data_IF_387013016216
#
_entry.id   IF_387013016216
#
_cell.length_a   1.000
_cell.length_b   1.000
_cell.length_c   1.000
_cell.angle_alpha   90.00
_cell.angle_beta   90.00
_cell.angle_gamma   90.00
#
_symmetry.space_group_name_H-M   'P 1'
#
loop_
_entity.id
_entity.type
_entity.pdbx_description
1 polymer ?
#
# COMPACT_ATOMS: atom_id res chain seq x y z
N UNK A 1 10.17 -0.60 -20.03
CA UNK A 1 8.61 -0.86 -20.91
C UNK A 1 9.52 -0.92 -21.92
N UNK A 2 10.46 -0.20 -22.36
CA UNK A 2 11.76 0.38 -23.59
C UNK A 2 12.34 -1.38 -24.40
N UNK A 3 12.49 -1.88 -23.21
CA UNK A 3 13.38 -3.29 -23.64
C UNK A 3 12.15 -4.32 -23.96
N UNK A 4 10.80 -4.14 -24.03
CA UNK A 4 9.83 -5.34 -24.18
C UNK A 4 9.41 -5.16 -25.41
N UNK A 5 9.41 -6.27 -26.56
CA UNK A 5 8.64 -6.00 -27.24
C UNK A 5 7.28 -5.72 -27.40
N UNK A 6 6.81 -4.49 -28.19
CA UNK A 6 5.20 -3.71 -28.47
C UNK A 6 4.24 -5.04 -28.89
N UNK A 7 5.26 -6.15 -29.03
CA UNK A 7 4.01 -7.55 -29.59
C UNK A 7 3.83 -8.67 -28.66
N UNK A 8 4.50 -8.40 -27.51
CA UNK A 8 4.65 -9.03 -26.50
C UNK A 8 3.30 -8.13 -25.09
N UNK A 9 3.08 -9.63 -24.58
CA UNK A 9 1.71 -8.85 -23.82
C UNK A 9 2.79 -8.38 -22.38
N UNK A 10 2.54 -7.63 -21.57
CA UNK A 10 3.23 -7.36 -20.85
C UNK A 10 3.32 -8.26 -19.37
N UNK A 11 3.48 -9.68 -20.03
CA UNK A 11 3.82 -10.85 -19.27
C UNK A 11 4.86 -10.77 -17.99
N UNK A 12 6.04 -10.25 -18.63
CA UNK A 12 6.91 -10.50 -18.02
C UNK A 12 7.18 -9.42 -16.41
N UNK A 13 6.34 -7.97 -16.91
CA UNK A 13 5.98 -7.35 -15.87
C UNK A 13 5.05 -7.85 -14.61
N UNK A 14 3.84 -8.80 -15.44
CA UNK A 14 3.01 -9.11 -14.36
C UNK A 14 3.72 -10.22 -13.61
N UNK A 15 4.30 -11.28 -14.22
CA UNK A 15 5.19 -12.06 -13.31
C UNK A 15 5.75 -11.58 -12.57
N UNK A 16 6.46 -10.28 -13.00
CA UNK A 16 7.48 -9.63 -11.92
C UNK A 16 6.92 -9.00 -10.58
N UNK A 17 5.78 -8.09 -10.98
CA UNK A 17 4.93 -7.40 -9.97
C UNK A 17 3.94 -8.56 -8.78
N UNK A 18 3.82 -9.80 -9.64
CA UNK A 18 3.44 -10.93 -8.85
C UNK A 18 4.31 -11.38 -7.75
N UNK A 19 5.17 -11.89 -8.38
CA UNK A 19 6.46 -12.16 -7.54
C UNK A 19 7.07 -11.00 -5.86
N UNK A 20 6.84 -10.02 -6.74
CA UNK A 20 7.50 -9.09 -5.69
C UNK A 20 6.32 -8.92 -4.69
N UNK A 21 5.20 -8.17 -4.81
CA UNK A 21 3.91 -8.89 -4.16
C UNK A 21 4.11 -9.93 -3.25
N UNK A 22 4.17 -11.39 -3.40
CA UNK A 22 4.03 -12.16 -2.95
C UNK A 22 5.75 -12.08 -1.79
N UNK A 23 6.54 -11.53 -2.13
CA UNK A 23 7.86 -11.51 -1.53
C UNK A 23 7.55 -10.29 -0.31
N UNK A 24 7.02 -9.41 -0.56
CA UNK A 24 6.54 -7.87 0.56
C UNK A 24 5.33 -8.35 1.17
N UNK A 25 5.05 -9.36 0.73
CA UNK A 25 3.63 -10.03 1.98
C UNK A 25 4.26 -10.61 3.16
N UNK A 26 4.05 -9.97 4.39
CA UNK A 26 4.26 -11.71 5.67
C UNK A 26 4.31 -12.66 5.11
N UNK A 27 4.72 -13.64 5.32
CA UNK A 27 4.85 -15.21 5.29
C UNK A 27 4.61 -15.64 6.47
N UNK A 28 3.66 -16.94 6.91
CA UNK A 28 4.06 -17.53 8.03
C UNK A 28 5.12 -18.28 8.40
N UNK A 29 6.32 -18.53 7.58
CA UNK A 29 7.14 -19.10 7.30
C UNK A 29 8.28 -18.26 7.99
N UNK A 30 9.22 -18.65 8.44
CA UNK A 30 10.71 -17.87 9.02
C UNK A 30 11.41 -17.83 7.90
N UNK A 31 10.90 -17.13 7.18
CA UNK A 31 11.24 -16.15 5.65
C UNK A 31 12.50 -15.08 6.27
N UNK A 32 13.74 -15.11 5.68
CA UNK A 32 14.53 -14.58 5.44
C UNK A 32 13.81 -12.80 5.08
N UNK A 33 14.22 -11.77 5.96
CA UNK A 33 13.59 -10.28 5.96
C UNK A 33 14.41 -9.51 4.98
N UNK A 34 15.63 -10.17 4.42
CA UNK A 34 16.26 -9.05 3.76
C UNK A 34 15.83 -9.26 2.33
N UNK A 35 15.07 -10.36 1.43
CA UNK A 35 14.61 -10.59 0.24
C UNK A 35 12.71 -9.36 0.67
N UNK A 36 12.18 -9.37 1.76
CA UNK A 36 11.17 -8.58 2.29
C UNK A 36 11.42 -7.35 2.48
N UNK A 37 12.62 -6.55 2.49
CA UNK A 37 13.29 -5.28 2.43
C UNK A 37 12.92 -5.22 1.08
N UNK A 38 14.02 -6.18 0.19
CA UNK A 38 14.13 -5.66 -1.15
C UNK A 38 12.87 -5.65 -2.16
N UNK A 39 11.81 -6.62 -1.72
CA UNK A 39 10.59 -6.34 -2.48
C UNK A 39 9.87 -5.20 -2.32
N UNK A 40 9.86 -4.92 -1.43
CA UNK A 40 8.89 -3.25 -0.30
C UNK A 40 9.71 -2.36 -0.91
N UNK A 41 11.41 -2.36 -1.39
CA UNK A 41 11.75 -1.48 -1.94
C UNK A 41 11.88 -0.87 -3.37
N UNK A 42 11.77 -2.35 -3.95
CA UNK A 42 11.67 -2.64 -5.68
C UNK A 42 10.41 -2.35 -6.30
N UNK A 43 9.20 -2.43 -5.26
CA UNK A 43 7.98 -1.99 -5.49
C UNK A 43 7.57 -0.53 -5.64
N UNK A 44 8.33 -0.53 -4.42
CA UNK A 44 8.51 1.89 -4.48
C UNK A 44 8.76 2.09 -5.65
N UNK A 45 10.38 1.72 -5.98
CA UNK A 45 10.72 2.10 -7.30
C UNK A 45 9.65 1.86 -8.54
N UNK A 46 8.94 0.83 -8.67
CA UNK A 46 8.28 0.64 -9.77
C UNK A 46 6.53 1.42 -9.83
N UNK A 47 6.29 1.83 -8.36
CA UNK A 47 5.53 2.61 -8.28
C UNK A 47 5.56 3.81 -8.50
N UNK A 48 6.51 4.69 -8.76
CA UNK A 48 6.87 5.94 -8.76
C UNK A 48 7.53 6.16 -10.01
N UNK A 49 7.80 5.15 -11.21
CA UNK A 49 7.88 5.30 -12.65
C UNK A 49 7.04 5.87 -12.86
N UNK A 50 6.71 6.81 -14.05
CA UNK A 50 6.09 7.15 -15.00
C UNK A 50 5.86 6.61 -16.08
N UNK A 51 6.76 5.73 -16.66
CA UNK A 51 6.68 5.53 -17.37
C UNK A 51 6.15 3.96 -17.41
N UNK A 52 6.10 3.67 -16.46
CA UNK A 52 5.19 2.71 -16.26
C UNK A 52 3.33 2.75 -16.57
N UNK A 53 3.21 3.80 -16.20
CA UNK A 53 1.62 4.71 -16.39
C UNK A 53 0.77 4.00 -15.83
N UNK A 54 -0.41 3.30 -16.46
CA UNK A 54 -1.64 2.56 -16.59
C UNK A 54 -1.23 0.75 -15.91
N UNK A 55 0.07 0.54 -16.68
CA UNK A 55 0.55 -0.92 -16.52
C UNK A 55 0.34 -1.45 -15.06
N UNK A 56 1.00 -0.48 -14.07
CA UNK A 56 1.16 -0.87 -12.96
C UNK A 56 0.03 -0.39 -11.50
N UNK A 57 -1.20 0.13 -12.40
CA UNK A 57 -2.53 0.26 -11.55
C UNK A 57 -3.13 -1.11 -10.92
N UNK A 58 -2.82 -1.98 -11.87
CA UNK A 58 -3.82 -3.47 -11.45
C UNK A 58 -3.30 -4.09 -10.26
N UNK A 59 -1.92 -3.51 -9.65
CA UNK A 59 -0.97 -3.99 -8.25
C UNK A 59 -0.80 -3.38 -7.56
N UNK A 60 -1.55 -1.78 -7.42
CA UNK A 60 -1.66 -0.77 -6.45
C UNK A 60 -2.39 -1.41 -5.63
N UNK A 61 -3.70 -1.75 -5.55
CA UNK A 61 -4.04 -2.65 -4.14
C UNK A 61 -3.67 -3.39 -3.24
N UNK A 62 -2.90 -4.66 -4.10
CA UNK A 62 -2.05 -5.50 -3.32
C UNK A 62 -0.95 -5.00 -3.02
N UNK A 63 -0.41 -3.66 -3.67
CA UNK A 63 0.82 -2.69 -2.90
C UNK A 63 0.46 -2.07 -1.76
N UNK A 64 -0.87 -1.19 -1.49
CA UNK A 64 -1.34 -0.82 -0.17
C UNK A 64 -1.62 -1.85 0.78
N UNK A 65 -1.85 -3.49 0.27
CA UNK A 65 -2.00 -4.10 1.06
C UNK A 65 -0.95 -4.83 2.19
N UNK A 66 0.50 -5.34 0.97
CA UNK A 66 1.53 -4.98 1.50
C UNK A 66 1.86 -4.43 3.09
N UNK A 67 2.58 -2.76 2.20
CA UNK A 67 2.65 -2.26 2.86
C UNK A 67 1.86 -1.86 4.31
N UNK A 68 0.42 -2.05 4.60
CA UNK A 68 -0.05 -1.95 5.69
C UNK A 68 -0.01 -3.27 6.28
N UNK A 69 0.31 -4.38 5.86
CA UNK A 69 0.81 -5.66 6.48
C UNK A 69 2.21 -5.63 7.01
N UNK A 70 3.01 -4.57 6.10
CA UNK A 70 4.35 -4.88 6.55
C UNK A 70 4.79 -3.65 7.64
N UNK A 71 4.01 -2.39 7.86
CA UNK A 71 4.09 -1.79 8.60
C UNK A 71 3.80 -1.84 10.27
N UNK A 72 2.89 -3.00 10.42
CA UNK A 72 3.15 -3.99 11.96
C UNK A 72 3.83 -4.91 12.13
N UNK A 73 4.65 -4.92 11.26
CA UNK A 73 5.80 -5.93 11.45
C UNK A 73 6.61 -5.65 12.51
N UNK A 74 7.25 -6.74 13.78
CA UNK A 74 8.29 -6.63 14.52
C UNK A 74 9.68 -6.35 14.13
N UNK A 75 10.25 -6.44 12.39
CA UNK A 75 11.43 -5.89 12.53
C UNK A 75 11.60 -4.77 11.89
N UNK A 76 12.26 -3.19 12.24
CA UNK A 76 12.39 -2.27 12.08
C UNK A 76 12.30 -2.03 10.53
N UNK A 77 13.17 -2.74 9.84
CA UNK A 77 13.39 -2.14 8.28
C UNK A 77 12.39 -2.85 7.73
N UNK A 78 11.46 -3.41 7.85
CA UNK A 78 10.32 -3.53 7.06
C UNK A 78 9.03 -2.57 7.54
N UNK A 79 9.13 -2.17 9.11
CA UNK A 79 8.58 -1.18 8.88
C UNK A 79 8.53 -0.04 8.05
N UNK A 80 10.12 0.63 8.53
CA UNK A 80 10.50 1.93 7.25
C UNK A 80 10.57 1.38 5.96
N UNK A 81 10.60 0.01 5.66
CA UNK A 81 10.11 -0.19 3.61
C UNK A 81 9.07 0.25 3.49
N UNK A 82 8.02 -0.38 4.51
CA UNK A 82 6.74 -0.44 4.09
C UNK A 82 6.18 1.00 3.92
N UNK A 83 6.50 1.67 4.77
CA UNK A 83 6.33 3.20 5.02
C UNK A 83 6.60 3.81 3.64
N UNK A 84 7.58 3.99 3.47
CA UNK A 84 8.45 4.15 2.10
C UNK A 84 7.51 3.55 1.16
N UNK A 85 6.94 2.45 0.69
CA UNK A 85 5.88 1.91 -0.36
C UNK A 85 4.84 2.65 -0.27
N UNK A 86 4.30 2.95 1.30
CA UNK A 86 2.96 3.11 1.14
C UNK A 86 2.60 4.47 0.67
N UNK A 87 4.05 5.14 1.42
CA UNK A 87 4.07 6.93 0.68
C UNK A 87 4.03 7.20 -0.87
N UNK A 88 4.50 6.21 -1.61
CA UNK A 88 4.40 6.01 -3.27
C UNK A 88 3.64 5.52 -3.39
N UNK A 89 2.84 4.91 -2.83
CA UNK A 89 1.09 4.47 -3.44
C UNK A 89 0.37 5.64 -3.21
N UNK A 90 0.20 6.14 -1.98
CA UNK A 90 -0.15 6.92 -1.74
C UNK A 90 -0.21 8.43 -2.80
N UNK A 91 0.71 8.51 -3.29
CA UNK A 91 1.28 9.86 -4.13
C UNK A 91 0.57 9.38 -5.72
N UNK A 92 0.50 8.29 -5.93
CA UNK A 92 0.51 7.36 -7.02
C UNK A 92 -1.09 7.83 -6.91
N UNK A 93 -1.95 7.39 -5.89
CA UNK A 93 -3.17 7.40 -6.07
C UNK A 93 -4.28 8.83 -5.86
N UNK A 94 -3.65 9.37 -5.35
CA UNK A 94 -4.11 10.93 -4.92
C UNK A 94 -3.51 11.92 -5.69
N UNK A 95 -2.16 11.91 -6.35
CA UNK A 95 -1.49 12.43 -7.01
C UNK A 95 -0.37 13.33 -5.81
N UNK A 96 0.25 13.87 -6.03
CA UNK A 96 1.32 14.96 -5.37
C UNK A 96 0.88 16.20 -4.84
N UNK A 97 0.85 16.18 -3.29
CA UNK A 97 0.49 17.58 -2.81
C UNK A 97 0.44 18.96 -3.11
N UNK A 98 -0.56 19.52 -3.89
CA UNK A 98 -0.68 20.86 -4.53
C UNK A 98 -1.36 21.61 -3.55
N UNK A 99 -0.17 22.06 -2.98
CA UNK A 99 -0.20 23.32 -1.99
C UNK A 99 -0.27 23.47 -0.56
N UNK A 100 -0.30 23.88 0.15
CA UNK A 100 -0.02 23.97 1.94
C UNK A 100 -1.29 23.09 2.43
N UNK A 101 -2.37 23.64 1.86
CA UNK A 101 -3.68 23.16 2.80
C UNK A 101 -4.18 21.25 2.05
N UNK A 102 -3.75 20.24 3.52
CA UNK A 102 -3.76 19.28 3.12
C UNK A 102 -5.40 18.70 2.71
N UNK A 103 -6.69 19.77 3.12
CA UNK A 103 -7.86 19.10 2.58
C UNK A 103 -8.26 19.75 1.63
N UNK A 104 -7.45 19.97 0.24
CA UNK A 104 -7.97 20.06 -0.83
C UNK A 104 -7.98 19.36 -1.98
N UNK A 105 -9.52 19.59 -2.38
CA UNK A 105 -10.44 18.73 -3.27
C UNK A 105 -9.66 17.97 -4.25
N UNK A 106 -8.32 18.82 -4.88
CA UNK A 106 -7.87 18.43 -5.92
C UNK A 106 -6.48 17.08 -5.22
N UNK A 107 -6.67 16.60 -3.95
CA UNK A 107 -6.13 15.36 -3.52
C UNK A 107 -6.71 14.71 -2.81
N UNK A 108 -8.07 14.35 -2.68
CA UNK A 108 -9.12 13.51 -2.15
C UNK A 108 -9.29 13.24 -3.28
N UNK A 109 -10.35 11.82 -3.50
CA UNK A 109 -11.58 11.08 -3.97
C UNK A 109 -12.97 10.87 -3.88
N UNK A 110 -13.77 10.44 -4.08
CA UNK A 110 -15.10 9.93 -3.53
C UNK A 110 -14.65 8.40 -2.74
N UNK A 111 -15.48 8.17 -1.70
CA UNK A 111 -15.11 6.54 -1.74
C UNK A 111 -15.30 5.76 -2.57
N UNK A 112 -16.16 5.73 -3.64
CA UNK A 112 -17.10 5.87 -4.74
C UNK A 112 -16.13 4.99 -5.61
N UNK A 113 -15.59 6.16 -6.05
CA UNK A 113 -14.26 6.09 -7.13
C UNK A 113 -13.04 5.40 -6.35
N UNK A 114 -12.89 5.65 -5.56
CA UNK A 114 -11.19 4.84 -4.77
C UNK A 114 -12.14 3.24 -5.21
N UNK A 115 -12.90 2.57 -4.08
CA UNK A 115 -13.47 1.24 -3.92
C UNK A 115 -13.88 0.96 -5.56
N UNK A 116 -14.28 1.45 -6.13
CA UNK A 116 -14.48 1.15 -7.71
C UNK A 116 -13.16 0.52 -8.42
N UNK A 117 -12.29 1.84 -8.05
CA UNK A 117 -10.61 1.59 -8.56
C UNK A 117 -10.21 0.38 -8.00
N UNK A 118 -9.96 0.34 -6.82
CA UNK A 118 -9.13 -1.01 -6.25
C UNK A 118 -10.61 -1.25 -5.05
N UNK A 119 -11.83 -2.43 -5.69
CA UNK A 119 -12.71 -3.33 -5.27
C UNK A 119 -12.16 -3.82 -4.37
N UNK A 120 -10.59 -4.57 -4.07
CA UNK A 120 -10.01 -5.15 -2.73
C UNK A 120 -9.72 -4.80 -1.50
N UNK A 121 -9.42 -3.55 -1.89
CA UNK A 121 -9.38 -2.51 -0.62
C UNK A 121 -10.22 -1.93 0.26
N UNK A 122 -11.49 -2.28 -0.03
CA UNK A 122 -12.63 -2.27 0.99
C UNK A 122 -13.38 -3.38 1.62
N UNK A 123 -13.49 -4.45 1.95
CA UNK A 123 -13.40 -5.88 2.97
C UNK A 123 -11.58 -5.53 3.24
N UNK A 124 -11.03 -5.73 2.95
CA UNK A 124 -9.72 -5.23 3.60
C UNK A 124 -9.02 -4.12 4.80
N UNK A 125 -9.82 -3.03 4.34
CA UNK A 125 -9.69 -1.92 5.14
C UNK A 125 -10.39 -2.13 6.06
N UNK A 126 -11.78 -2.55 6.13
CA UNK A 126 -12.53 -2.99 7.36
C UNK A 126 -11.89 -3.95 8.00
N UNK A 127 -11.78 -5.14 7.55
CA UNK A 127 -11.19 -5.89 8.73
C UNK A 127 -9.71 -5.58 9.35
N UNK A 128 -9.08 -4.57 9.19
CA UNK A 128 -7.92 -4.32 9.83
C UNK A 128 -8.25 -3.38 10.57
N UNK A 129 -9.64 -2.62 10.65
CA UNK A 129 -10.34 -1.36 11.21
C UNK A 129 -10.24 -2.68 12.57
N UNK A 130 -10.96 -3.09 11.87
CA UNK A 130 -11.94 -4.32 12.90
C UNK A 130 -10.97 -5.04 14.20
N UNK A 131 -9.37 -5.18 13.64
CA UNK A 131 -8.84 -5.45 14.29
C UNK A 131 -8.28 -4.75 15.46
N UNK A 132 -7.95 -3.92 14.93
CA UNK A 132 -7.35 -2.45 15.66
C UNK A 132 -8.77 -2.11 16.71
N UNK A 133 -9.88 -1.78 16.15
CA UNK A 133 -10.83 -1.77 17.63
C UNK A 133 -10.97 -3.17 18.42
N UNK A 134 -10.93 -4.21 18.10
CA UNK A 134 -11.04 -5.47 18.89
C UNK A 134 -9.82 -5.41 20.19
N UNK A 135 -8.95 -5.02 19.14
CA UNK A 135 -7.61 -4.34 20.42
C UNK A 135 -7.66 -3.81 21.34
N UNK A 136 -8.12 -2.71 21.04
CA UNK A 136 -8.49 -1.49 22.11
C UNK A 136 -9.28 -1.59 23.04
N UNK A 137 -10.22 -2.59 22.77
CA UNK A 137 -11.45 -2.77 23.78
C UNK A 137 -11.18 -4.21 24.75
N UNK A 138 -10.05 -4.50 24.36
CA UNK A 138 -9.38 -6.23 25.20
C UNK A 138 -8.51 -6.02 26.54
N UNK A 139 -8.02 -4.66 26.65
CA UNK A 139 -7.07 -4.28 27.82
C UNK A 139 -6.99 -3.04 28.48
N UNK A 140 -7.25 -2.50 29.69
CA UNK A 140 -7.23 -1.52 30.24
C UNK A 140 -5.62 -1.51 30.59
N UNK A 141 -5.43 0.28 30.25
CA UNK A 141 -4.51 1.16 30.84
C UNK A 141 -3.47 1.32 30.08
N UNK A 142 -2.97 1.15 28.36
CA UNK A 142 -2.35 1.84 27.93
C UNK A 142 -3.22 2.03 26.33
N UNK A 143 -3.65 3.57 26.00
CA UNK A 143 -3.74 3.36 24.28
C UNK A 143 -2.63 2.94 23.84
N UNK A 144 -2.24 2.22 23.61
CA UNK A 144 -1.53 1.76 22.66
C UNK A 144 -2.03 2.19 21.08
N UNK A 145 -1.68 2.58 20.61
CA UNK A 145 -2.42 3.16 19.07
C UNK A 145 -1.74 1.93 18.52
N UNK A 146 -2.95 1.45 18.06
CA UNK A 146 -2.23 0.33 16.97
C UNK A 146 -1.47 0.97 15.97
N UNK A 147 0.13 0.46 14.98
CA UNK A 147 0.71 0.75 14.34
C UNK A 147 -0.64 1.23 12.80
N UNK A 148 -0.62 0.46 12.58
CA UNK A 148 -1.68 0.07 10.98
C UNK A 148 -3.05 1.41 11.30
N UNK A 149 -3.05 1.73 12.40
CA UNK A 149 -4.12 2.70 12.57
C UNK A 149 -3.90 4.07 11.73
N UNK A 150 -2.85 4.24 11.74
CA UNK A 150 -2.22 5.88 11.66
C UNK A 150 -2.47 5.56 9.77
N UNK A 151 -1.69 4.94 9.42
CA UNK A 151 -2.06 4.21 7.90
C UNK A 151 -3.53 4.14 7.01
N UNK A 152 -4.67 3.49 7.71
CA UNK A 152 -5.69 3.39 7.69
C UNK A 152 -6.43 4.95 7.78
N UNK A 153 -6.36 5.93 8.50
CA UNK A 153 -6.58 7.23 8.63
C UNK A 153 -6.20 7.93 7.67
N UNK A 154 -4.74 7.60 7.39
CA UNK A 154 -4.25 8.58 6.20
C UNK A 154 -4.94 8.24 4.52
N UNK A 155 -5.49 7.22 5.00
CA UNK A 155 -6.52 6.61 3.27
C UNK A 155 -7.63 7.26 3.60
N UNK A 156 -8.57 7.00 4.70
CA UNK A 156 -9.87 7.52 4.98
C UNK A 156 -10.43 8.92 4.43
N UNK A 157 -9.03 9.87 5.29
CA UNK A 157 -9.13 11.24 5.64
C UNK A 157 -8.88 11.54 3.94
N UNK A 158 -8.23 10.97 3.04
CA UNK A 158 -8.34 11.47 1.59
C UNK A 158 -9.91 10.93 0.74
N UNK A 159 -10.88 10.15 1.33
CA UNK A 159 -11.98 10.10 1.05
C UNK A 159 -12.74 11.20 1.03
N UNK A 160 -13.68 11.22 0.46
CA UNK A 160 -15.23 11.61 1.10
C UNK A 160 -16.55 11.25 0.31
N UNK A 161 -17.44 11.71 1.03
CA UNK A 161 -18.44 11.32 0.41
C UNK A 161 -19.12 11.30 -0.89
#
# INVERSE_FOLDING_TARGET
>A
ISSEPKKGKTDLLKMTMEELISLATPSNESSSVIPQVHALNILRALFRDTHLGENIMPYVADGIQAAILGFVSPVWAVRNSSTLLFSALITRIFGVKRGKDENSKKNRMTGREFFSRFPSLYPFLLKQLEVVTNTLNSEAEELKIHPSLFLLLLILGRLYP
#
